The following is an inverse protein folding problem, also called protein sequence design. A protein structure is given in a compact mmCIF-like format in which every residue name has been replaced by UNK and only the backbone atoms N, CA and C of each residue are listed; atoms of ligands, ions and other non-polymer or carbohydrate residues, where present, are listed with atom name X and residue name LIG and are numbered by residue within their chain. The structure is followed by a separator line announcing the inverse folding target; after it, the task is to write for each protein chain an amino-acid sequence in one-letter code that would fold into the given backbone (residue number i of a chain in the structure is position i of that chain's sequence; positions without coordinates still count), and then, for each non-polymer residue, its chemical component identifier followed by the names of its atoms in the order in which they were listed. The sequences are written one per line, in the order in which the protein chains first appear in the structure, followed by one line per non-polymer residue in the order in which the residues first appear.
data_IF_160959201246
#
_entry.id   IF_160959201246
#
_cell.length_a   1.000
_cell.length_b   1.000
_cell.length_c   1.000
_cell.angle_alpha   90.00
_cell.angle_beta   90.00
_cell.angle_gamma   90.00
#
_symmetry.space_group_name_H-M   'P 1'
#
loop_
_entity.id
_entity.type
_entity.pdbx_description
1 polymer ?
#
# COMPACT_ATOMS: atom_id res chain seq x y z
N UNK A 1 -4.46 21.91 4.23
CA UNK A 1 -5.60 21.46 3.98
C UNK A 1 -5.47 20.82 5.60
N UNK A 2 -6.62 20.96 6.39
CA UNK A 2 -6.57 20.20 7.98
C UNK A 2 -7.34 19.29 7.63
N UNK A 3 -7.13 18.00 8.28
CA UNK A 3 -8.07 16.93 8.33
C UNK A 3 -8.79 16.56 9.46
N UNK A 4 -9.69 16.11 8.94
CA UNK A 4 -10.88 15.97 10.21
C UNK A 4 -9.99 14.97 11.45
N UNK A 5 -10.42 15.96 12.98
CA UNK A 5 -9.68 15.82 13.99
C UNK A 5 -9.99 13.99 14.51
N UNK A 6 -10.99 13.28 13.72
CA UNK A 6 -11.03 12.00 14.09
C UNK A 6 -10.25 11.24 13.46
N UNK A 7 -9.63 11.62 12.51
CA UNK A 7 -8.33 11.03 11.68
C UNK A 7 -7.09 11.09 12.46
N UNK A 8 -6.81 13.05 12.62
CA UNK A 8 -5.39 13.14 13.62
C UNK A 8 -5.40 12.27 14.43
N UNK A 9 -6.66 11.96 15.34
CA UNK A 9 -6.59 11.71 16.72
C UNK A 9 -5.97 9.97 17.05
N UNK A 10 -6.60 9.22 15.47
CA UNK A 10 -6.04 7.73 15.27
C UNK A 10 -4.40 7.89 14.98
N UNK A 11 -3.90 8.78 14.32
CA UNK A 11 -2.27 8.93 13.77
C UNK A 11 -1.51 9.04 15.06
N UNK A 12 -2.37 9.98 16.35
CA UNK A 12 -1.67 10.32 17.37
C UNK A 12 -1.67 9.03 18.27
N UNK A 13 -2.58 8.02 18.22
CA UNK A 13 -2.37 6.88 18.90
C UNK A 13 -1.22 6.01 18.37
N UNK A 14 -0.61 6.10 17.28
CA UNK A 14 0.19 5.29 17.10
C UNK A 14 1.94 5.22 18.29
N UNK A 15 1.72 3.94 18.60
CA UNK A 15 3.36 4.38 19.33
C UNK A 15 4.89 4.68 18.81
N UNK A 16 5.60 5.42 19.22
CA UNK A 16 7.36 5.37 18.95
C UNK A 16 7.71 4.27 18.17
N UNK A 17 7.41 3.08 18.29
CA UNK A 17 8.16 1.94 18.11
C UNK A 17 6.78 1.19 17.04
N UNK A 18 5.91 1.71 16.04
CA UNK A 18 5.23 1.35 15.66
C UNK A 18 5.18 -0.21 14.96
N UNK A 19 4.85 -1.40 14.71
CA UNK A 19 4.67 -2.17 13.70
C UNK A 19 3.39 -2.18 13.26
N UNK A 20 3.76 -2.85 11.82
CA UNK A 20 2.42 -2.63 10.88
C UNK A 20 0.95 -2.63 11.28
N UNK A 21 0.86 -3.50 12.41
CA UNK A 21 -0.35 -3.77 12.97
C UNK A 21 -1.08 -2.30 13.08
N UNK A 22 -0.23 -0.66 13.58
CA UNK A 22 -0.48 -0.37 14.63
C UNK A 22 -1.22 1.01 13.24
N UNK A 23 -0.69 0.66 12.43
CA UNK A 23 -1.33 1.56 11.37
C UNK A 23 -2.73 1.39 10.48
N UNK A 24 -3.13 -0.33 10.74
CA UNK A 24 -4.39 -0.94 10.32
C UNK A 24 -5.54 0.34 10.53
N UNK A 25 -5.79 0.46 11.58
CA UNK A 25 -7.08 1.33 12.68
C UNK A 25 -6.84 2.67 12.29
N UNK A 26 -5.91 3.70 11.86
CA UNK A 26 -5.23 5.00 11.35
C UNK A 26 -6.02 4.85 9.88
N UNK A 27 -5.52 3.85 9.15
CA UNK A 27 -5.61 3.84 7.43
C UNK A 27 -6.98 3.60 6.96
N UNK A 28 -7.34 2.62 8.13
CA UNK A 28 -8.72 2.42 8.16
C UNK A 28 -9.98 3.45 8.05
N UNK A 29 -9.28 4.32 9.02
CA UNK A 29 -10.31 5.43 9.39
C UNK A 29 -9.96 6.95 8.24
N UNK A 30 -8.90 6.62 7.94
CA UNK A 30 -8.14 7.84 6.96
C UNK A 30 -9.35 7.21 5.38
N UNK A 31 -9.19 5.97 4.76
CA UNK A 31 -9.76 5.76 3.65
C UNK A 31 -11.53 5.78 4.40
N UNK A 32 -11.80 5.51 5.42
CA UNK A 32 -13.54 4.95 5.41
C UNK A 32 -13.87 6.84 5.58
N UNK A 33 -12.96 7.60 5.86
CA UNK A 33 -13.19 9.62 5.84
C UNK A 33 -13.18 9.77 3.72
N UNK A 34 -12.61 9.58 3.37
CA UNK A 34 -12.30 9.55 2.14
C UNK A 34 -13.08 9.04 0.82
N UNK A 35 -13.69 7.53 1.34
CA UNK A 35 -15.00 6.73 0.73
C UNK A 35 -15.76 6.51 1.83
N UNK A 36 -16.76 7.38 2.42
CA UNK A 36 -17.91 6.93 3.26
C UNK A 36 -18.65 5.74 3.05
N UNK A 37 -19.51 4.98 3.82
CA UNK A 37 -20.32 3.94 3.41
C UNK A 37 -21.60 3.87 2.75
N UNK A 38 -21.98 5.52 3.12
CA UNK A 38 -22.87 5.73 1.86
C UNK A 38 -22.89 6.48 0.27
N UNK A 39 -21.81 5.44 0.06
CA UNK A 39 -21.25 5.79 -1.32
C UNK A 39 -21.50 4.73 -1.99
N UNK A 40 -20.76 4.57 -3.24
CA UNK A 40 -21.03 3.15 -4.32
C UNK A 40 -19.52 2.55 -3.87
N UNK A 41 -18.50 2.73 -2.79
CA UNK A 41 -17.22 2.55 -2.92
C UNK A 41 -17.56 1.25 -1.63
N UNK A 42 -16.37 0.56 -1.75
CA UNK A 42 -16.04 -0.50 -0.54
C UNK A 42 -14.88 -0.69 -0.39
N UNK A 43 -14.38 -0.75 0.84
CA UNK A 43 -13.60 -0.80 1.80
C UNK A 43 -13.22 -2.00 1.97
N UNK A 44 -12.47 -3.03 1.36
CA UNK A 44 -12.42 -4.38 1.70
C UNK A 44 -10.66 -4.65 1.58
N UNK A 45 -10.63 -5.12 3.37
CA UNK A 45 -9.23 -5.89 3.76
C UNK A 45 -8.55 -7.08 2.66
N UNK A 46 -7.87 -6.61 2.59
CA UNK A 46 -6.63 -7.54 1.51
C UNK A 46 -5.33 -8.18 1.51
N UNK A 47 -5.69 -9.32 2.00
CA UNK A 47 -4.38 -10.34 2.52
C UNK A 47 -3.61 -10.72 1.25
N UNK A 48 -2.49 -10.55 1.18
CA UNK A 48 -1.53 -11.14 0.26
C UNK A 48 -0.73 -12.04 0.79
N UNK A 49 -0.51 -13.38 0.28
CA UNK A 49 0.28 -14.46 0.65
C UNK A 49 1.94 -13.76 0.28
N UNK A 50 2.71 -14.12 1.30
CA UNK A 50 4.27 -13.82 1.03
C UNK A 50 4.73 -15.13 0.83
N UNK A 51 5.85 -14.89 0.47
CA UNK A 51 7.31 -16.08 0.63
C UNK A 51 7.23 -16.50 1.92
N UNK A 52 7.53 -18.01 2.37
CA UNK A 52 7.70 -17.98 3.29
C UNK A 52 6.03 -18.34 4.86
N UNK A 53 5.02 -18.16 4.07
CA UNK A 53 3.90 -18.64 4.82
C UNK A 53 3.68 -16.95 5.47
N UNK A 54 4.24 -16.06 5.43
CA UNK A 54 3.70 -14.42 6.17
C UNK A 54 2.46 -13.96 4.80
N UNK A 55 1.58 -13.19 5.39
CA UNK A 55 0.63 -12.52 5.10
C UNK A 55 0.70 -10.87 4.93
N UNK A 56 0.88 -10.33 4.05
CA UNK A 56 0.78 -9.14 3.63
C UNK A 56 -0.46 -8.06 3.65
N UNK A 57 -1.18 -7.31 5.04
CA UNK A 57 -2.52 -6.98 5.28
C UNK A 57 -2.24 -5.61 3.88
N UNK A 58 -3.48 -5.21 3.66
CA UNK A 58 -3.53 -3.70 3.29
C UNK A 58 -5.11 -3.75 3.00
N UNK A 59 -5.87 -2.71 1.75
CA UNK A 59 -6.89 -2.56 1.73
C UNK A 59 -6.73 -2.49 0.21
N UNK A 60 -8.51 -2.70 -0.49
CA UNK A 60 -8.62 -2.46 -1.86
C UNK A 60 -9.82 -1.86 -1.62
N UNK A 61 -9.84 -0.62 -2.07
CA UNK A 61 -11.30 0.24 -2.45
C UNK A 61 -12.03 -0.68 -3.44
N UNK A 62 -13.16 -0.63 -3.84
CA UNK A 62 -14.14 -1.42 -4.91
C UNK A 62 -15.19 -0.43 -5.08
N UNK A 63 -15.11 -0.27 -6.46
CA UNK A 63 -16.20 0.51 -7.12
C UNK A 63 -17.45 -0.83 -7.91
N UNK A 64 -18.76 -0.70 -6.87
CA UNK A 64 -19.41 -1.98 -6.56
C UNK A 64 -18.63 -3.70 -6.35
N UNK A 65 -18.35 -4.23 -7.58
CA UNK A 65 -17.21 -5.13 -7.46
C UNK A 65 -15.62 -4.80 -7.75
N UNK A 66 -15.47 -3.86 -8.61
CA UNK A 66 -14.39 -4.00 -9.14
C UNK A 66 -13.57 -3.07 -8.45
N UNK A 67 -12.00 -2.98 -8.38
CA UNK A 67 -11.28 -2.76 -8.12
C UNK A 67 -10.52 -1.56 -8.19
N UNK A 68 -10.67 0.07 -8.02
CA UNK A 68 -10.56 1.37 -8.23
C UNK A 68 -9.34 1.69 -7.38
N UNK A 69 -8.80 1.20 -5.94
CA UNK A 69 -7.61 2.03 -5.56
C UNK A 69 -7.06 0.26 -4.75
N UNK A 70 -5.38 0.50 -4.33
CA UNK A 70 -5.12 -0.09 -3.21
C UNK A 70 -3.92 0.15 -2.53
N UNK A 71 -3.97 0.03 -1.75
CA UNK A 71 -3.35 0.61 -0.59
C UNK A 71 -2.75 -0.84 0.29
N UNK A 72 -1.35 -0.90 -0.03
CA UNK A 72 -0.62 -1.66 0.85
C UNK A 72 -0.12 -1.34 1.97
N UNK A 73 0.26 -1.87 3.07
CA UNK A 73 0.84 -1.55 4.61
C UNK A 73 1.96 -2.28 4.76
N UNK A 74 2.80 -1.55 4.78
CA UNK A 74 4.57 -2.22 5.36
C UNK A 74 5.12 -1.50 6.98
N UNK A 75 5.97 -2.83 6.91
CA UNK A 75 6.24 -2.57 8.34
C UNK A 75 7.33 -1.18 8.35
N UNK A 76 7.57 -0.24 9.56
CA UNK A 76 7.89 1.10 9.00
C UNK A 76 9.96 0.43 9.12
N UNK A 77 10.10 -0.82 10.17
CA UNK A 77 11.68 -1.49 9.46
C UNK A 77 11.90 -1.76 8.28
N UNK A 78 11.17 -2.43 7.62
CA UNK A 78 11.24 -2.57 5.90
C UNK A 78 12.02 -1.72 5.15
N UNK A 79 11.76 -0.49 5.75
CA UNK A 79 12.39 0.65 5.11
C UNK A 79 13.98 1.12 5.02
N UNK A 80 14.60 -0.28 5.67
CA UNK A 80 16.13 -0.20 6.47
C UNK A 80 17.02 -0.82 5.60
N UNK A 81 15.90 -1.75 5.21
CA UNK A 81 16.88 -2.12 3.76
C UNK A 81 16.41 -2.61 2.16
N UNK A 82 17.35 -2.09 1.37
CA UNK A 82 16.59 -1.93 0.12
C UNK A 82 15.87 -3.40 -0.73
N UNK A 83 16.68 -4.38 0.05
CA UNK A 83 16.22 -6.24 -0.34
C UNK A 83 14.38 -5.91 -0.39
N UNK A 84 13.87 -5.43 1.19
CA UNK A 84 12.54 -5.48 1.80
C UNK A 84 12.01 -4.06 0.82
N UNK A 85 11.98 -3.30 0.70
CA UNK A 85 11.87 -1.96 -0.12
C UNK A 85 11.46 -2.77 -1.85
N UNK A 86 12.39 -3.36 -2.16
CA UNK A 86 12.15 -4.59 -3.48
C UNK A 86 11.59 -5.51 -3.48
N UNK A 87 10.80 -6.07 -2.45
CA UNK A 87 9.92 -7.13 -2.18
C UNK A 87 8.60 -6.49 -2.13
N UNK A 88 8.62 -5.23 -1.21
CA UNK A 88 7.47 -4.50 -1.12
C UNK A 88 7.20 -3.99 -2.58
N UNK A 89 7.74 -3.80 -3.50
CA UNK A 89 7.48 -2.92 -4.76
C UNK A 89 7.09 -4.34 -5.48
N UNK A 90 7.81 -5.65 -5.79
CA UNK A 90 7.56 -6.64 -6.27
C UNK A 90 6.14 -7.14 -6.43
N UNK A 91 5.78 -6.67 -4.95
CA UNK A 91 4.50 -6.86 -4.00
C UNK A 91 3.06 -6.12 -4.75
N UNK A 92 3.44 -5.31 -4.16
CA UNK A 92 2.09 -4.56 -4.95
C UNK A 92 2.14 -4.43 -6.36
N UNK A 93 3.13 -4.46 -7.38
CA UNK A 93 3.55 -4.93 -8.77
C UNK A 93 3.09 -5.31 -8.93
N UNK A 94 2.82 -6.36 -8.87
CA UNK A 94 2.18 -7.99 -8.93
C UNK A 94 0.47 -8.10 -8.72
N UNK A 95 0.27 -7.21 -7.71
CA UNK A 95 -1.32 -7.20 -7.02
C UNK A 95 -1.80 -6.30 -8.42
N UNK A 96 -0.84 -5.03 -8.68
CA UNK A 96 -1.59 -3.96 -9.69
C UNK A 96 -2.08 -4.60 -11.06
N UNK A 97 -0.66 -5.84 -11.51
CA UNK A 97 -1.16 -6.84 -12.59
C UNK A 97 -2.07 -7.31 -12.85
N UNK A 98 -2.55 -8.10 -11.18
CA UNK A 98 -3.20 -9.11 -11.26
C UNK A 98 -5.07 -8.27 -11.15
N UNK A 99 -5.17 -7.55 -11.02
CA UNK A 99 -6.46 -6.63 -10.58
C UNK A 99 -6.67 -5.43 -11.81
N UNK A 100 -5.04 -4.87 -12.51
CA UNK A 100 -5.98 -3.96 -13.04
C UNK A 100 -6.71 -3.89 -14.47
N UNK A 101 -7.24 -4.82 -14.81
CA UNK A 101 -8.30 -5.24 -16.09
C UNK A 101 -9.36 -5.19 -15.89
N UNK A 102 -9.54 -5.57 -14.58
CA UNK A 102 -11.06 -5.62 -14.23
C UNK A 102 -11.38 -4.14 -13.44
N UNK A 103 -10.35 -3.27 -13.21
CA UNK A 103 -10.44 -2.05 -13.07
C UNK A 103 -11.63 -0.92 -13.98
N UNK A 104 -12.56 -0.81 -13.84
CA UNK A 104 -13.28 0.14 -14.47
C UNK A 104 -12.75 1.80 -15.16
N UNK A 105 -12.20 2.25 -14.11
CA UNK A 105 -11.24 3.45 -14.53
C UNK A 105 -10.05 3.29 -15.28
N UNK A 106 -9.92 4.41 -15.95
CA UNK A 106 -8.63 4.58 -16.97
C UNK A 106 -7.96 4.45 -16.40
N UNK A 107 -7.37 4.65 -15.26
CA UNK A 107 -6.29 4.43 -14.62
C UNK A 107 -6.35 4.10 -12.91
N UNK A 108 -5.79 2.80 -12.57
CA UNK A 108 -5.41 2.29 -11.40
C UNK A 108 -4.42 2.93 -10.49
N UNK A 109 -5.03 3.68 -9.59
CA UNK A 109 -4.33 3.71 -8.69
C UNK A 109 -3.62 2.92 -7.80
N UNK A 110 -2.67 2.84 -6.99
CA UNK A 110 -2.22 2.32 -5.66
C UNK A 110 -0.92 3.22 -5.01
N UNK A 111 -1.20 2.52 -3.52
CA UNK A 111 -0.40 3.45 -2.26
C UNK A 111 0.52 2.29 -2.08
N UNK A 112 1.85 2.30 -1.61
CA UNK A 112 2.53 1.47 -0.79
C UNK A 112 3.00 2.52 0.40
N UNK A 113 2.46 2.17 1.63
CA UNK A 113 2.91 2.85 2.88
C UNK A 113 3.52 2.25 3.50
N UNK A 114 4.59 2.60 4.41
CA UNK A 114 5.64 2.65 5.23
C UNK A 114 5.51 3.37 6.45
N UNK A 115 4.83 3.04 7.09
CA UNK A 115 4.00 4.33 8.78
C UNK A 115 3.66 5.57 8.03
N UNK A 116 4.34 6.55 8.19
CA UNK A 116 3.43 7.61 7.68
C UNK A 116 4.26 8.11 6.07
N UNK A 117 5.45 7.39 5.60
CA UNK A 117 5.75 7.17 4.11
C UNK A 117 5.14 6.43 2.97
N UNK A 118 5.16 7.51 1.72
CA UNK A 118 4.46 7.33 0.69
C UNK A 118 5.05 7.01 -0.25
N UNK A 119 4.64 5.92 -1.36
CA UNK A 119 5.25 5.65 -2.36
C UNK A 119 3.66 5.62 -3.55
N UNK A 120 3.50 6.20 -4.32
CA UNK A 120 2.39 5.87 -5.35
C UNK A 120 2.48 5.41 -6.36
N UNK A 121 1.80 4.76 -6.96
CA UNK A 121 1.50 4.18 -8.15
C UNK A 121 0.29 4.54 -9.19
N UNK A 122 0.78 4.55 -10.45
CA UNK A 122 -0.77 4.41 -11.15
C UNK A 122 -0.40 3.44 -12.10
N UNK A 123 -1.51 2.96 -12.94
CA UNK A 123 -1.45 1.60 -13.63
C UNK A 123 -2.56 2.33 -14.93
N UNK A 124 -2.24 2.94 -16.44
CA UNK A 124 -3.23 3.47 -16.73
C UNK A 124 -3.77 1.83 -17.73
N UNK A 125 -4.64 1.53 -18.12
CA UNK A 125 -4.82 0.64 -18.92
C UNK A 125 -4.29 0.13 -20.30
N UNK A 126 -3.96 1.19 -20.63
CA UNK A 126 -3.06 1.63 -22.32
C UNK A 126 -1.23 1.34 -22.00
N UNK A 127 -1.18 2.04 -20.99
CA UNK A 127 0.29 2.77 -20.26
C UNK A 127 1.20 1.54 -19.78
N UNK A 128 2.44 2.35 -19.08
CA UNK A 128 2.98 1.21 -17.95
C UNK A 128 3.06 1.91 -16.80
N UNK A 129 3.53 0.92 -16.01
CA UNK A 129 3.18 1.31 -14.34
C UNK A 129 3.95 2.43 -14.36
N UNK A 130 3.90 3.40 -13.32
CA UNK A 130 4.52 4.37 -12.94
C UNK A 130 4.55 3.91 -11.44
N UNK A 131 5.89 3.99 -10.22
CA UNK A 131 6.79 4.48 -11.16
C UNK A 131 7.42 3.00 -11.94
N UNK A 132 8.48 2.93 -12.56
CA UNK A 132 9.18 1.49 -12.73
C UNK A 132 9.62 0.94 -11.77
N UNK A 133 9.51 -0.57 -12.16
CA UNK A 133 10.08 -1.30 -10.95
C UNK A 133 11.56 -0.49 -10.29
N UNK A 134 11.75 -0.73 -9.07
CA UNK A 134 13.18 -0.24 -8.67
C UNK A 134 14.33 -1.74 -8.76
N UNK A 135 14.86 -1.64 -9.49
CA UNK A 135 15.97 -2.27 -9.77
C UNK A 135 16.70 -2.63 -8.60
N UNK A 136 17.14 -3.74 -8.50
CA UNK A 136 18.48 -3.84 -7.51
C UNK A 136 19.73 -3.32 -7.82
N UNK A 137 20.02 -2.39 -7.05
CA UNK A 137 21.44 -2.25 -7.49
C UNK A 137 22.76 -2.89 -7.57
N UNK A 138 23.12 -4.15 -8.14
CA UNK A 138 24.09 -4.71 -7.47
C UNK A 138 25.34 -4.68 -6.70
N UNK A 139 25.18 -2.78 -6.97
CA UNK A 139 26.89 -2.99 -6.19
C UNK A 139 26.73 -2.53 -4.63
N UNK A 140 25.58 -2.32 -3.97
CA UNK A 140 25.13 -2.89 -2.75
C UNK A 140 24.92 -3.99 -2.03
N UNK A 141 24.58 -4.98 -2.62
CA UNK A 141 24.90 -6.41 -1.83
C UNK A 141 26.35 -6.54 -1.34
N UNK A 142 27.30 -6.10 -1.19
CA UNK A 142 28.40 -6.05 -0.65
C UNK A 142 28.37 -5.99 0.68
N UNK A 143 27.59 -5.08 1.03
CA UNK A 143 28.57 -4.24 2.79
C UNK A 143 27.48 -5.55 3.93
N UNK A 144 28.41 -6.96 3.43
CA UNK A 144 28.40 -7.68 4.58
C UNK A 144 29.56 -7.28 5.33
N UNK A 145 29.12 -6.67 6.85
CA UNK A 145 30.03 -5.93 7.77
C UNK A 145 30.84 -7.73 8.38
N UNK A 146 32.27 -7.25 8.21
CA UNK A 146 32.86 -8.35 9.18
C UNK A 146 32.82 -8.53 10.86
#
# INVERSE_FOLDING_TARGET
MHWPPKVICQFKKVPVNPSKAHFHGPYNKLLSTLFPPDTNFTIVPHYMPLPAGLISAGFIVCLCISPVFILELKSPGDLRYTSSCQATDRQLCACIRDVHIDCPLPVLYAISMMGTRLCFYKRPHDGCMEPPFIAANPELEMDMVP
#
